data_IF_379917243719
#
_entry.id   IF_379917243719
#
_cell.length_a   1.000
_cell.length_b   1.000
_cell.length_c   1.000
_cell.angle_alpha   90.00
_cell.angle_beta   90.00
_cell.angle_gamma   90.00
#
_symmetry.space_group_name_H-M   'P 1'
#
loop_
_entity.id
_entity.type
_entity.pdbx_description
1 polymer ?
#
# COMPACT_ATOMS: atom_id res chain seq x y z
N UNK A 1 -7.24 11.72 28.60
CA UNK A 1 -6.32 12.60 28.02
C UNK A 1 -6.01 11.94 26.53
N UNK A 2 -5.07 13.38 26.42
CA UNK A 2 -4.95 13.65 24.77
C UNK A 2 -3.75 12.82 24.22
N UNK A 3 -3.86 12.24 22.99
CA UNK A 3 -2.82 11.44 22.58
C UNK A 3 -2.86 11.29 20.86
N UNK A 4 -1.17 11.47 20.80
CA UNK A 4 -0.95 11.50 19.35
C UNK A 4 -1.72 10.63 18.49
N UNK A 5 -1.94 10.96 17.19
CA UNK A 5 -2.21 10.22 16.34
C UNK A 5 -1.62 10.76 14.89
N UNK A 6 -1.13 9.77 13.72
CA UNK A 6 -1.07 10.48 12.41
C UNK A 6 -2.07 10.12 11.23
N UNK A 7 -2.54 10.83 10.67
CA UNK A 7 -3.12 10.70 9.21
C UNK A 7 -2.50 10.41 8.06
N UNK A 8 -2.57 9.27 7.20
CA UNK A 8 -1.70 9.05 6.06
C UNK A 8 -2.83 9.54 5.04
N UNK A 9 -2.25 10.28 4.22
CA UNK A 9 -3.54 9.84 3.00
C UNK A 9 -3.00 9.66 2.16
N UNK A 10 -3.01 8.45 1.46
CA UNK A 10 -2.80 7.65 -0.03
C UNK A 10 -2.57 8.40 -1.13
N UNK A 11 -3.59 8.86 -1.10
CA UNK A 11 -3.83 9.32 -2.59
C UNK A 11 -3.07 10.68 -2.77
N UNK A 12 -2.39 11.08 -1.75
CA UNK A 12 -1.37 12.03 -2.11
C UNK A 12 0.07 11.88 -2.56
N UNK A 13 0.04 10.75 -1.91
CA UNK A 13 1.47 10.10 -1.92
C UNK A 13 2.06 10.20 -3.63
N UNK A 14 3.13 10.89 -3.43
CA UNK A 14 4.18 10.90 -5.30
C UNK A 14 5.42 10.06 -5.10
N UNK A 15 5.81 9.22 -3.51
CA UNK A 15 6.79 8.47 -3.26
C UNK A 15 8.42 9.78 -3.80
N UNK A 16 7.90 10.55 -3.41
CA UNK A 16 9.40 11.80 -3.36
C UNK A 16 10.31 11.38 -2.21
N UNK A 17 9.97 10.79 -1.26
CA UNK A 17 11.11 9.81 -0.17
C UNK A 17 11.79 10.73 0.86
N UNK A 18 10.57 12.12 0.55
CA UNK A 18 11.27 13.31 1.76
C UNK A 18 10.82 12.80 3.15
N UNK A 19 9.98 12.75 3.79
CA UNK A 19 9.96 11.22 4.49
C UNK A 19 10.81 10.86 5.33
N UNK A 20 11.49 9.80 4.34
CA UNK A 20 11.89 9.15 5.01
C UNK A 20 13.83 9.97 4.96
N UNK A 21 14.25 10.62 3.75
CA UNK A 21 14.88 11.56 4.39
C UNK A 21 15.27 11.89 5.56
N UNK A 22 13.90 13.11 5.64
CA UNK A 22 14.33 14.06 6.74
C UNK A 22 14.13 13.06 8.44
N UNK A 23 13.86 11.85 8.41
CA UNK A 23 13.69 10.75 9.47
C UNK A 23 15.57 10.71 9.29
N UNK A 24 15.91 10.35 8.42
CA UNK A 24 17.48 9.88 8.49
C UNK A 24 18.32 11.11 9.12
N UNK A 25 18.04 12.37 8.24
CA UNK A 25 18.51 13.87 8.49
C UNK A 25 18.24 14.01 10.12
N UNK A 26 17.42 13.13 10.75
CA UNK A 26 17.27 14.24 12.56
C UNK A 26 17.74 12.72 12.72
N UNK A 27 17.85 11.30 12.83
CA UNK A 27 18.52 10.11 13.26
C UNK A 27 19.75 10.10 13.47
N UNK A 28 20.02 10.31 12.13
CA UNK A 28 21.53 9.27 11.70
C UNK A 28 22.67 10.49 12.25
N UNK A 29 23.21 9.65 13.15
CA UNK A 29 24.49 10.84 13.55
C UNK A 29 24.11 11.37 15.23
N UNK A 30 22.85 11.69 15.53
CA UNK A 30 22.54 12.54 16.51
C UNK A 30 21.89 11.37 17.61
N UNK A 31 21.89 12.15 18.49
CA UNK A 31 21.54 11.10 19.57
C UNK A 31 20.81 11.81 20.98
N UNK A 32 19.57 10.91 20.72
CA UNK A 32 18.31 11.72 21.85
C UNK A 32 18.20 10.70 22.90
N UNK A 33 19.43 10.84 24.25
CA UNK A 33 18.88 9.90 25.22
C UNK A 33 17.46 9.74 25.83
N UNK A 34 16.84 9.17 26.04
CA UNK A 34 15.45 8.63 26.72
C UNK A 34 14.72 8.52 25.81
N UNK A 35 14.80 8.65 24.18
CA UNK A 35 13.95 8.57 23.21
C UNK A 35 14.51 7.80 22.22
N UNK A 36 16.19 7.80 21.43
CA UNK A 36 16.55 6.71 20.83
C UNK A 36 18.14 7.32 20.42
N UNK A 37 19.06 5.94 20.31
CA UNK A 37 20.27 6.27 20.21
C UNK A 37 20.22 6.37 18.58
N UNK A 38 21.44 6.95 17.81
CA UNK A 38 21.21 7.54 16.78
C UNK A 38 21.35 6.56 15.66
N UNK A 39 20.67 6.76 14.30
CA UNK A 39 20.23 5.37 13.71
C UNK A 39 21.59 5.37 12.46
N UNK A 40 21.33 4.29 11.95
CA UNK A 40 22.83 3.67 11.12
C UNK A 40 22.63 4.41 9.95
N UNK A 41 24.02 5.10 9.43
CA UNK A 41 23.76 5.86 8.31
C UNK A 41 23.56 5.00 7.25
N UNK A 42 23.53 3.36 6.73
CA UNK A 42 23.39 2.54 6.10
C UNK A 42 22.70 1.32 6.42
N UNK A 43 21.41 0.98 5.74
CA UNK A 43 20.40 0.07 6.47
C UNK A 43 18.62 0.42 6.07
N UNK A 44 17.96 -0.44 6.88
CA UNK A 44 16.26 0.03 6.76
C UNK A 44 16.22 1.32 7.40
N UNK A 45 14.73 1.61 7.14
CA UNK A 45 14.89 3.17 7.66
C UNK A 45 13.39 2.49 8.42
N UNK A 46 12.91 2.69 9.63
CA UNK A 46 11.85 2.62 10.54
C UNK A 46 10.80 3.99 9.70
N UNK A 47 11.30 4.29 8.42
CA UNK A 47 9.73 4.88 7.63
C UNK A 47 9.93 4.65 6.34
N UNK A 48 9.35 4.13 5.95
CA UNK A 48 8.99 3.41 3.90
C UNK A 48 8.02 3.98 3.40
N UNK A 49 8.09 3.39 2.14
CA UNK A 49 6.99 3.61 1.36
C UNK A 49 7.35 2.32 0.62
N UNK A 50 5.78 1.58 1.01
CA UNK A 50 5.15 0.72 -0.22
C UNK A 50 5.14 0.88 -1.30
N UNK A 51 5.08 0.29 -2.78
CA UNK A 51 4.82 0.67 -4.02
C UNK A 51 4.02 -0.92 -4.47
N UNK A 52 2.76 -0.35 -4.89
CA UNK A 52 2.06 -1.43 -5.55
C UNK A 52 1.44 -0.83 -6.87
N UNK A 53 1.90 -1.49 -8.01
CA UNK A 53 1.68 -1.38 -9.25
C UNK A 53 0.06 -2.41 -10.29
N UNK A 54 -0.54 -2.07 -10.01
CA UNK A 54 -1.91 -2.62 -10.67
C UNK A 54 -2.35 -2.15 -12.27
N UNK A 55 -2.93 -3.07 -13.15
CA UNK A 55 -3.41 -2.77 -13.98
C UNK A 55 -2.40 -3.40 -15.32
N UNK A 56 -2.68 -3.07 -16.47
CA UNK A 56 -1.76 -3.17 -17.28
C UNK A 56 -2.12 -1.87 -18.70
N UNK A 57 -0.69 -2.13 -19.35
CA UNK A 57 -0.99 -0.74 -20.56
C UNK A 57 -2.21 -0.56 -21.59
N UNK A 58 -2.78 0.56 -21.67
CA UNK A 58 -2.50 1.64 -21.40
C UNK A 58 -3.32 2.60 -19.77
N UNK A 59 -3.94 1.53 -19.20
CA UNK A 59 -4.75 1.68 -17.59
C UNK A 59 -3.96 1.01 -16.60
N UNK A 60 -3.11 1.59 -16.09
CA UNK A 60 -2.37 0.86 -14.96
C UNK A 60 -2.76 2.20 -13.67
N UNK A 61 -2.26 1.58 -12.71
CA UNK A 61 -2.18 2.51 -11.53
C UNK A 61 -1.38 2.37 -10.70
N UNK A 62 -0.55 3.08 -9.90
CA UNK A 62 0.59 2.91 -8.66
C UNK A 62 -0.01 3.85 -7.80
N UNK A 63 0.07 3.26 -6.36
CA UNK A 63 -0.46 3.58 -5.42
C UNK A 63 1.30 3.35 -4.16
N UNK A 64 1.24 4.61 -3.98
CA UNK A 64 1.64 4.25 -2.57
C UNK A 64 1.68 4.48 -1.47
N UNK A 65 1.92 3.53 -0.62
CA UNK A 65 1.85 3.37 0.94
C UNK A 65 3.11 3.63 2.04
N UNK A 66 2.96 5.22 2.80
CA UNK A 66 4.02 5.05 3.41
C UNK A 66 4.01 4.41 4.92
N UNK A 67 4.48 3.54 5.33
CA UNK A 67 4.30 2.79 6.62
C UNK A 67 6.11 3.00 7.37
N UNK A 68 4.91 3.04 8.95
CA UNK A 68 5.81 3.38 10.01
C UNK A 68 5.38 2.53 11.25
N UNK A 69 6.46 2.62 12.60
CA UNK A 69 5.68 2.59 13.33
C UNK A 69 4.05 2.94 13.76
N UNK A 70 3.50 1.81 14.26
CA UNK A 70 2.11 2.04 14.60
C UNK A 70 1.57 2.52 15.81
N UNK A 71 2.63 2.89 16.77
CA UNK A 71 2.35 3.18 18.38
C UNK A 71 0.98 3.02 18.51
N UNK A 72 1.10 1.23 18.43
CA UNK A 72 -0.27 0.48 18.92
C UNK A 72 -0.63 0.85 20.36
N UNK A 73 -2.13 0.70 20.71
CA UNK A 73 -2.34 0.86 22.16
C UNK A 73 -2.43 -0.59 22.62
N UNK A 74 -2.77 -1.98 21.84
CA UNK A 74 -2.73 -3.11 22.44
C UNK A 74 -0.93 -3.44 21.39
N UNK A 75 0.05 -3.04 22.01
CA UNK A 75 1.28 -3.35 21.19
C UNK A 75 1.95 -4.93 21.43
N UNK A 76 2.13 -5.25 20.63
CA UNK A 76 2.67 -7.33 20.80
C UNK A 76 3.93 -6.71 21.29
N UNK A 77 4.92 -5.50 20.72
CA UNK A 77 6.08 -5.81 21.11
C UNK A 77 6.07 -5.33 22.38
N UNK A 78 5.41 -4.43 22.68
CA UNK A 78 5.78 -4.54 24.13
C UNK A 78 5.28 -5.53 25.33
N UNK A 79 4.28 -6.60 25.15
CA UNK A 79 3.97 -7.79 25.63
C UNK A 79 4.82 -8.92 25.39
N UNK A 80 5.91 -8.57 24.45
CA UNK A 80 7.24 -9.23 23.89
C UNK A 80 8.58 -8.47 24.65
N UNK A 81 8.60 -7.19 24.96
CA UNK A 81 10.30 -7.09 24.92
C UNK A 81 10.14 -6.43 26.34
N UNK A 82 9.27 -6.62 27.31
CA UNK A 82 9.03 -6.43 28.55
C UNK A 82 9.38 -4.56 28.80
N UNK A 83 10.28 -4.21 29.84
CA UNK A 83 10.63 -3.05 30.22
C UNK A 83 11.60 -2.22 29.55
N UNK A 84 12.19 -3.08 28.37
CA UNK A 84 12.82 -2.74 27.04
C UNK A 84 11.64 -1.78 26.49
N UNK A 85 10.48 -1.47 26.09
CA UNK A 85 9.63 -1.00 25.12
C UNK A 85 8.79 -0.75 26.32
N UNK A 86 8.52 0.76 26.13
CA UNK A 86 7.95 1.47 26.57
C UNK A 86 6.29 2.21 26.22
N UNK A 87 4.79 2.12 27.01
CA UNK A 87 3.80 3.33 26.39
C UNK A 87 4.21 4.34 26.92
N UNK A 88 3.74 6.04 26.13
CA UNK A 88 3.94 7.04 26.75
C UNK A 88 2.51 7.00 27.23
N UNK A 89 2.12 7.75 28.20
CA UNK A 89 0.60 8.47 28.29
C UNK A 89 0.56 9.22 27.32
N UNK A 90 1.12 9.97 26.64
CA UNK A 90 0.53 9.90 24.97
C UNK A 90 0.10 9.20 24.05
N UNK A 91 0.60 8.23 24.14
CA UNK A 91 0.10 6.66 23.01
C UNK A 91 1.74 6.54 22.32
N UNK A 92 2.48 7.24 22.66
CA UNK A 92 3.74 6.59 21.91
C UNK A 92 4.63 5.73 22.14
N UNK A 93 5.03 5.02 21.21
CA UNK A 93 5.57 3.78 21.83
C UNK A 93 7.11 3.90 21.80
N UNK A 94 7.92 3.91 22.42
CA UNK A 94 9.49 3.86 22.52
C UNK A 94 10.03 3.05 23.04
N UNK A 95 10.97 2.46 22.28
CA UNK A 95 11.98 2.08 22.85
C UNK A 95 13.09 2.41 23.24
N UNK A 96 13.33 1.94 24.65
CA UNK A 96 14.60 2.14 25.35
C UNK A 96 16.01 1.53 24.87
N UNK A 97 16.85 2.36 24.41
CA UNK A 97 18.29 2.00 24.04
C UNK A 97 19.45 1.39 24.28
N UNK A 98 19.27 1.60 25.90
CA UNK A 98 19.82 1.28 27.70
C UNK A 98 19.10 -0.72 27.27
N UNK A 99 18.32 -0.89 27.97
CA UNK A 99 17.53 -1.66 28.20
C UNK A 99 16.98 -3.06 27.08
N UNK A 100 17.29 -2.19 25.92
CA UNK A 100 17.07 -3.01 24.17
C UNK A 100 18.57 -3.49 23.65
N UNK A 101 19.62 -3.12 24.35
CA UNK A 101 21.04 -3.89 23.82
C UNK A 101 21.17 -5.10 23.45
N UNK A 102 21.52 -5.23 22.66
CA UNK A 102 21.75 -6.47 21.78
C UNK A 102 20.22 -7.70 21.98
N UNK A 103 19.38 -7.28 21.96
CA UNK A 103 18.21 -7.76 22.12
C UNK A 103 17.45 -7.59 20.70
N UNK A 104 18.57 -8.56 20.08
CA UNK A 104 18.02 -8.51 18.20
C UNK A 104 16.56 -9.68 18.00
N UNK A 105 16.04 -10.58 18.65
CA UNK A 105 15.02 -11.14 19.04
C UNK A 105 13.60 -9.63 19.17
N UNK A 106 13.91 -8.66 19.87
CA UNK A 106 12.57 -7.88 19.54
C UNK A 106 12.37 -7.49 18.00
N UNK A 107 12.87 -7.10 17.11
CA UNK A 107 13.00 -7.05 15.42
C UNK A 107 11.58 -7.76 14.96
N UNK A 108 11.37 -9.04 15.57
CA UNK A 108 10.20 -10.12 15.30
C UNK A 108 9.36 -9.66 15.79
N UNK A 109 9.34 -8.38 16.88
CA UNK A 109 8.39 -8.92 17.22
C UNK A 109 7.05 -7.74 17.23
N UNK A 110 7.38 -7.20 15.85
CA UNK A 110 6.34 -6.17 15.38
C UNK A 110 5.35 -6.62 14.48
N UNK A 111 4.40 -6.94 14.11
CA UNK A 111 3.53 -7.65 13.25
C UNK A 111 3.44 -6.72 11.73
N UNK A 112 3.76 -5.78 11.97
CA UNK A 112 3.72 -4.50 10.74
C UNK A 112 5.47 -4.63 10.18
N UNK A 113 6.07 -5.04 11.00
CA UNK A 113 7.58 -5.11 10.43
C UNK A 113 8.10 -3.65 10.79
N UNK A 114 7.73 -2.77 11.70
CA UNK A 114 8.42 -1.59 11.87
C UNK A 114 9.33 -1.37 13.04
N UNK A 115 10.42 -2.18 13.10
CA UNK A 115 11.56 -2.24 14.29
C UNK A 115 12.38 -2.72 13.24
N UNK A 116 13.59 -2.36 12.97
CA UNK A 116 14.59 -2.49 12.75
C UNK A 116 15.77 -2.72 13.54
N UNK A 117 16.55 -3.26 12.71
CA UNK A 117 17.93 -3.32 13.50
C UNK A 117 19.21 -2.57 13.51
N UNK A 118 19.89 -2.01 14.53
CA UNK A 118 21.20 -1.34 14.17
C UNK A 118 22.43 -2.01 14.50
N UNK A 119 23.10 -2.44 13.80
CA UNK A 119 24.28 -3.34 13.08
C UNK A 119 25.43 -2.39 14.64
N UNK A 120 25.28 -0.96 14.06
CA UNK A 120 26.63 0.11 14.90
C UNK A 120 26.05 0.11 16.23
N UNK A 121 25.03 0.44 16.90
CA UNK A 121 24.80 0.14 17.95
C UNK A 121 24.16 -0.95 18.77
N UNK A 122 24.35 -2.07 18.05
CA UNK A 122 23.83 -3.43 18.74
C UNK A 122 22.46 -3.20 19.37
N UNK A 123 21.34 -1.92 18.58
CA UNK A 123 19.90 -1.97 19.32
C UNK A 123 18.80 -2.09 18.20
N UNK A 124 17.73 -2.68 18.71
CA UNK A 124 16.59 -2.31 17.71
C UNK A 124 15.97 -0.67 17.54
N UNK A 125 15.72 -0.57 16.67
CA UNK A 125 15.13 1.14 16.29
C UNK A 125 13.45 1.16 15.84
N UNK A 126 13.21 2.06 16.32
CA UNK A 126 11.57 2.27 14.93
C UNK A 126 11.81 3.59 14.98
N UNK A 127 10.28 4.33 14.12
CA UNK A 127 10.25 5.64 14.47
C UNK A 127 9.74 5.87 15.53
N UNK A 128 10.31 6.91 16.27
CA UNK A 128 9.45 7.47 17.34
C UNK A 128 8.46 8.77 17.65
N UNK A 129 7.74 8.68 16.20
CA UNK A 129 6.85 10.15 16.39
C UNK A 129 7.78 11.22 15.95
N UNK A 130 8.89 11.45 16.24
CA UNK A 130 9.64 12.67 16.81
C UNK A 130 9.65 13.32 18.14
N UNK A 131 8.63 12.13 18.76
CA UNK A 131 8.80 12.96 20.67
C UNK A 131 9.87 13.84 21.00
N UNK A 132 11.30 13.82 20.51
CA UNK A 132 12.02 14.71 20.98
C UNK A 132 11.61 16.04 20.98
N UNK A 133 10.61 16.32 19.95
CA UNK A 133 11.23 17.89 18.78
C UNK A 133 9.63 18.05 19.62
N UNK A 134 8.28 17.17 19.81
CA UNK A 134 7.03 17.40 20.21
C UNK A 134 7.33 17.63 21.77
N UNK A 135 8.00 17.25 22.55
CA UNK A 135 8.31 17.38 23.69
C UNK A 135 9.12 18.92 24.08
N UNK A 136 9.80 18.99 22.64
CA UNK A 136 10.00 20.68 22.62
C UNK A 136 9.41 21.81 21.94
N UNK A 137 7.83 21.51 22.04
CA UNK A 137 6.74 22.18 21.90
C UNK A 137 6.85 22.29 20.00
N UNK A 138 7.01 21.40 19.03
CA UNK A 138 7.23 21.38 18.09
C UNK A 138 5.73 20.93 18.06
N UNK A 139 5.05 21.56 16.72
CA UNK A 139 3.77 21.04 15.98
C UNK A 139 3.52 20.31 15.71
N UNK A 140 4.50 19.59 14.74
CA UNK A 140 4.82 18.48 13.48
C UNK A 140 5.68 17.58 13.55
N UNK A 141 5.57 16.27 13.21
CA UNK A 141 6.87 15.41 13.07
C UNK A 141 7.76 15.88 11.81
N UNK A 142 8.85 15.79 11.74
CA UNK A 142 9.37 15.46 10.50
C UNK A 142 9.23 15.21 9.37
N UNK A 143 8.18 13.77 9.48
CA UNK A 143 8.14 13.50 8.22
C UNK A 143 6.68 14.73 7.64
N UNK A 144 6.10 14.82 8.54
CA UNK A 144 4.88 16.14 7.91
C UNK A 144 5.46 17.82 7.32
N UNK A 145 6.71 17.89 8.19
CA UNK A 145 7.26 19.25 7.68
C UNK A 145 7.54 19.17 6.46
N UNK A 146 7.74 18.31 6.19
CA UNK A 146 8.75 17.87 4.76
C UNK A 146 8.24 17.58 3.48
N UNK A 147 6.37 17.25 3.67
CA UNK A 147 5.96 16.61 2.77
C UNK A 147 5.73 17.90 2.03
N UNK A 148 5.68 17.84 0.61
CA UNK A 148 5.20 18.46 -0.59
C UNK A 148 3.83 18.76 -0.86
N UNK A 149 3.03 17.37 -0.43
CA UNK A 149 1.69 17.29 -0.70
C UNK A 149 1.08 16.72 0.22
N UNK A 150 1.04 17.18 1.25
CA UNK A 150 0.54 17.49 2.81
C UNK A 150 -0.85 15.60 2.92
N UNK A 151 0.67 14.55 2.49
CA UNK A 151 0.47 13.17 2.77
C UNK A 151 -0.04 13.28 4.28
N UNK A 152 0.67 13.70 5.30
CA UNK A 152 0.61 13.96 6.61
C UNK A 152 0.29 14.65 7.58
N UNK A 153 -0.54 14.19 8.43
CA UNK A 153 -1.50 15.20 9.44
C UNK A 153 -1.37 14.66 10.62
N UNK A 154 -0.42 14.71 11.79
CA UNK A 154 -0.63 14.52 13.08
C UNK A 154 -1.11 15.54 13.83
N UNK A 155 -2.30 14.93 14.99
CA UNK A 155 -3.52 15.21 15.60
C UNK A 155 -3.06 14.56 16.69
N UNK A 156 -3.47 15.61 18.06
CA UNK A 156 -3.45 15.32 19.34
C UNK A 156 -4.71 15.46 19.83
N UNK A 157 -5.48 14.28 20.42
CA UNK A 157 -6.98 14.27 20.56
C UNK A 157 -6.78 12.79 21.56
N UNK A 158 -8.27 13.16 22.34
CA UNK A 158 -8.44 11.93 23.15
C UNK A 158 -9.13 10.58 22.27
N UNK A 159 -9.16 9.48 22.68
CA UNK A 159 -9.56 8.20 22.27
C UNK A 159 -10.87 8.34 21.21
N UNK A 160 -11.95 9.45 21.84
CA UNK A 160 -13.56 9.39 21.35
C UNK A 160 -13.17 10.50 20.22
N UNK A 161 -12.79 11.65 20.12
CA UNK A 161 -12.14 12.77 19.38
C UNK A 161 -11.61 11.73 18.33
N UNK A 162 -10.69 11.58 18.44
CA UNK A 162 -10.12 10.69 17.52
C UNK A 162 -10.99 9.37 16.77
N UNK A 163 -11.81 9.13 17.15
CA UNK A 163 -13.05 8.06 16.71
C UNK A 163 -13.53 9.01 16.04
N UNK A 164 -14.60 10.32 16.80
CA UNK A 164 -15.54 10.59 15.42
C UNK A 164 -14.77 11.18 14.33
N UNK A 165 -13.56 11.52 14.49
CA UNK A 165 -12.96 12.07 13.30
C UNK A 165 -12.83 11.10 12.22
N UNK A 166 -12.22 9.64 12.87
CA UNK A 166 -11.98 8.54 11.90
C UNK A 166 -13.52 8.09 11.57
N UNK A 167 -14.36 8.12 11.90
CA UNK A 167 -15.61 7.83 10.91
C UNK A 167 -16.43 9.47 10.31
N UNK A 168 -16.24 10.34 10.48
CA UNK A 168 -16.42 11.34 9.54
C UNK A 168 -15.56 11.14 8.69
N UNK A 169 -14.85 11.22 8.43
CA UNK A 169 -13.08 11.45 7.45
C UNK A 169 -13.32 9.30 6.40
N UNK A 170 -13.68 8.56 7.08
CA UNK A 170 -13.28 7.52 6.41
C UNK A 170 -11.97 6.82 6.86
N UNK A 171 -11.47 7.00 7.73
CA UNK A 171 -10.23 6.72 8.15
C UNK A 171 -10.24 4.97 8.15
N UNK A 172 -9.14 4.24 8.01
CA UNK A 172 -8.90 2.79 8.37
C UNK A 172 -7.57 2.57 9.10
N UNK A 173 -7.69 1.68 9.97
CA UNK A 173 -6.30 1.69 10.34
C UNK A 173 -5.27 0.48 8.97
N UNK A 174 -4.12 0.08 9.04
CA UNK A 174 -3.63 -0.94 8.20
C UNK A 174 -3.36 -2.33 8.96
N UNK A 175 -3.78 -3.35 8.33
CA UNK A 175 -4.16 -4.52 8.88
C UNK A 175 -5.06 -4.43 10.56
N UNK A 176 -6.45 -4.61 10.11
CA UNK A 176 -7.41 -4.01 11.02
C UNK A 176 -7.64 -5.67 11.54
N UNK A 177 -7.11 -6.82 11.04
CA UNK A 177 -7.36 -8.17 11.59
C UNK A 177 -6.46 -8.41 12.86
N UNK A 178 -5.23 -7.71 12.99
CA UNK A 178 -4.38 -7.72 13.83
C UNK A 178 -4.52 -7.30 15.56
N UNK A 179 -5.61 -6.42 15.17
CA UNK A 179 -6.55 -5.75 16.84
C UNK A 179 -5.78 -5.49 17.45
N UNK A 180 -4.45 -4.83 17.07
CA UNK A 180 -3.40 -3.88 17.86
C UNK A 180 -4.21 -2.79 18.76
N UNK A 181 -5.16 -2.16 17.33
CA UNK A 181 -5.81 -0.53 17.98
C UNK A 181 -4.12 0.55 17.21
N UNK A 182 -3.94 0.25 16.45
CA UNK A 182 -2.86 1.31 15.39
C UNK A 182 -3.48 3.02 15.97
N UNK A 183 -2.27 3.63 16.14
CA UNK A 183 -2.42 5.37 16.16
C UNK A 183 -2.30 6.07 14.73
N UNK A 184 -1.77 5.51 13.51
CA UNK A 184 -1.46 5.56 12.53
C UNK A 184 -2.93 5.40 11.65
N UNK A 185 -3.41 6.57 11.34
CA UNK A 185 -4.86 6.27 10.49
C UNK A 185 -4.60 6.37 8.67
N UNK A 186 -5.14 5.99 7.81
CA UNK A 186 -5.10 6.21 6.38
C UNK A 186 -6.28 6.42 6.09
N UNK A 187 -6.24 7.47 5.31
CA UNK A 187 -7.38 8.40 4.56
C UNK A 187 -6.84 7.61 2.82
N UNK A 188 -8.22 7.30 2.04
CA UNK A 188 -7.92 6.72 1.04
C UNK A 188 -7.14 5.20 1.39
N UNK A 189 -7.47 4.54 1.87
CA UNK A 189 -6.57 2.96 2.12
C UNK A 189 -7.29 1.91 0.79
N UNK A 190 -8.34 1.83 0.91
CA UNK A 190 -9.31 1.34 -0.11
C UNK A 190 -7.86 1.32 -1.99
N UNK A 191 -7.03 2.34 -2.11
CA UNK A 191 -6.60 2.28 -3.25
C UNK A 191 -5.50 1.12 -2.92
N UNK A 192 -5.06 1.12 -2.02
CA UNK A 192 -3.89 -0.04 -1.55
C UNK A 192 -4.77 -1.25 -1.64
N UNK A 193 -5.37 -1.44 -0.84
CA UNK A 193 -6.46 -2.99 -0.39
C UNK A 193 -6.70 -3.33 -1.74
N UNK A 194 -7.47 -2.67 -2.60
CA UNK A 194 -8.15 -2.83 -3.77
C UNK A 194 -8.26 -3.16 -4.78
N UNK A 195 -8.87 -3.70 -5.90
CA UNK A 195 -8.75 -3.85 -7.30
C UNK A 195 -9.49 -3.26 -8.08
N UNK A 196 -9.41 -2.63 -9.73
CA UNK A 196 -9.86 -2.30 -10.36
C UNK A 196 -10.25 -3.11 -11.71
N UNK A 197 -11.47 -3.23 -12.25
CA UNK A 197 -11.87 -3.88 -13.48
C UNK A 197 -11.94 -2.45 -14.48
N UNK A 198 -11.48 -2.63 -15.87
CA UNK A 198 -11.37 -1.53 -16.51
C UNK A 198 -11.15 -1.28 -18.13
N UNK A 199 -11.53 -0.69 -19.06
CA UNK A 199 -11.26 -0.97 -20.24
C UNK A 199 -11.97 0.12 -20.95
N UNK A 200 -11.64 -0.05 -22.25
CA UNK A 200 -12.33 1.54 -23.19
C UNK A 200 -13.07 0.38 -24.66
N UNK A 201 -13.92 1.55 -24.63
CA UNK A 201 -14.95 1.18 -25.47
C UNK A 201 -15.18 1.94 -26.91
N UNK A 202 -14.80 1.06 -28.18
CA UNK A 202 -14.78 1.39 -29.19
C UNK A 202 -16.07 1.32 -30.29
N UNK A 203 -16.34 1.68 -31.34
CA UNK A 203 -17.25 1.21 -32.77
C UNK A 203 -16.97 1.78 -34.06
N UNK A 204 -16.53 1.13 -35.22
CA UNK A 204 -16.62 1.17 -36.69
C UNK A 204 -17.82 2.49 -36.64
N UNK A 205 -17.66 3.70 -37.00
CA UNK A 205 -18.16 4.87 -37.21
C UNK A 205 -17.41 5.34 -38.64
N UNK A 206 -18.91 5.23 -39.86
CA UNK A 206 -18.34 5.79 -40.91
C UNK A 206 -16.79 5.47 -41.76
N UNK A 207 -15.37 5.94 -40.57
CA UNK A 207 -14.07 5.79 -41.82
C UNK A 207 -13.30 5.45 -41.12
N UNK A 208 -14.02 5.58 -39.62
CA UNK A 208 -13.01 5.51 -38.40
C UNK A 208 -12.99 4.69 -37.41
N UNK A 209 -12.29 3.77 -36.40
CA UNK A 209 -12.41 3.62 -35.27
C UNK A 209 -12.46 4.70 -34.18
N UNK A 210 -13.64 4.59 -33.24
CA UNK A 210 -14.02 6.01 -32.95
C UNK A 210 -14.65 5.22 -31.38
N UNK A 211 -13.88 6.07 -30.33
CA UNK A 211 -14.43 6.22 -28.90
C UNK A 211 -15.79 6.15 -28.63
N UNK A 212 -16.42 5.55 -27.85
CA UNK A 212 -17.58 5.82 -27.85
C UNK A 212 -17.72 6.00 -26.09
N UNK A 213 -18.07 7.63 -25.95
CA UNK A 213 -18.70 8.18 -24.71
C UNK A 213 -19.89 7.77 -24.57
N UNK A 214 -20.53 7.64 -23.30
CA UNK A 214 -21.59 7.41 -22.99
C UNK A 214 -22.07 6.34 -23.14
N UNK A 215 -21.07 5.35 -23.36
CA UNK A 215 -21.94 3.20 -23.33
C UNK A 215 -22.03 3.17 -21.79
N UNK A 216 -23.53 2.57 -21.43
CA UNK A 216 -23.76 2.24 -20.52
C UNK A 216 -22.90 0.59 -20.02
N UNK A 217 -22.27 0.71 -19.14
CA UNK A 217 -21.37 -0.25 -18.44
C UNK A 217 -22.26 -1.18 -17.01
N UNK A 218 -22.21 -2.32 -17.33
CA UNK A 218 -22.38 -2.83 -16.28
C UNK A 218 -21.67 -4.24 -15.51
N UNK A 219 -21.19 -3.78 -14.46
CA UNK A 219 -20.17 -5.22 -13.46
C UNK A 219 -21.09 -6.12 -12.87
N UNK A 220 -21.27 -7.49 -13.73
CA UNK A 220 -21.89 -8.12 -12.54
C UNK A 220 -20.58 -9.39 -11.95
N UNK A 221 -21.36 -10.39 -10.80
CA UNK A 221 -20.58 -11.35 -10.22
C UNK A 221 -21.83 -12.22 -10.18
N UNK A 222 -21.59 -13.80 -10.37
CA UNK A 222 -22.84 -14.83 -10.51
C UNK A 222 -23.78 -14.14 -11.22
N UNK A 223 -24.15 -13.68 -11.80
CA UNK A 223 -25.48 -13.06 -12.75
C UNK A 223 -26.06 -12.13 -11.78
N UNK A 224 -25.82 -11.40 -10.90
CA UNK A 224 -26.15 -10.33 -9.96
C UNK A 224 -25.31 -9.17 -10.60
N UNK A 225 -26.24 -7.78 -10.42
CA UNK A 225 -25.23 -6.61 -11.16
C UNK A 225 -24.81 -6.27 -9.61
N UNK A 226 -23.47 -5.58 -9.59
CA UNK A 226 -22.60 -5.56 -8.55
C UNK A 226 -22.80 -3.55 -8.89
N UNK A 227 -22.41 -3.24 -9.65
CA UNK A 227 -22.33 -1.49 -10.33
C UNK A 227 -22.18 -0.86 -11.89
N UNK A 228 -22.97 -0.19 -12.04
CA UNK A 228 -23.24 0.62 -12.80
C UNK A 228 -22.26 1.95 -13.62
N UNK A 229 -21.72 2.26 -14.46
CA UNK A 229 -20.83 3.47 -15.21
C UNK A 229 -21.35 3.59 -16.08
N UNK A 230 -20.87 4.84 -16.53
CA UNK A 230 -20.64 5.41 -18.39
C UNK A 230 -19.44 5.43 -18.69
N UNK A 231 -18.99 5.27 -19.95
CA UNK A 231 -17.76 5.46 -20.59
C UNK A 231 -17.28 6.86 -20.56
N UNK A 232 -16.18 7.43 -20.95
CA UNK A 232 -15.93 8.96 -20.66
C UNK A 232 -15.39 9.17 -21.94
N UNK A 233 -15.06 10.43 -22.30
CA UNK A 233 -14.86 10.85 -23.77
C UNK A 233 -13.64 10.21 -24.69
N UNK A 234 -13.23 9.41 -23.64
CA UNK A 234 -12.04 8.40 -24.72
C UNK A 234 -12.27 7.04 -24.47
N UNK A 235 -14.17 7.28 -24.25
CA UNK A 235 -14.16 5.73 -24.34
C UNK A 235 -13.96 4.84 -23.16
N UNK A 236 -13.09 5.74 -22.22
CA UNK A 236 -12.71 4.56 -20.87
C UNK A 236 -13.56 4.43 -19.65
N UNK A 237 -14.06 3.04 -19.18
CA UNK A 237 -14.83 2.97 -18.35
C UNK A 237 -13.60 1.97 -17.02
N UNK A 238 -14.18 2.93 -15.87
CA UNK A 238 -13.59 1.55 -14.71
C UNK A 238 -14.49 1.15 -13.46
N UNK A 239 -14.35 0.18 -12.46
CA UNK A 239 -15.00 -0.19 -11.54
C UNK A 239 -13.66 -0.47 -10.72
N UNK A 240 -13.77 0.64 -9.55
CA UNK A 240 -12.69 0.27 -8.59
C UNK A 240 -13.58 -0.38 -7.49
N UNK A 241 -12.69 -0.45 -6.05
CA UNK A 241 -12.97 -1.14 -4.76
C UNK A 241 -13.09 -2.39 -4.92
N UNK A 242 -12.97 -3.06 -5.97
CA UNK A 242 -13.16 -4.63 -5.50
C UNK A 242 -12.54 -5.70 -5.26
N UNK A 243 -12.81 -6.58 -4.53
CA UNK A 243 -12.15 -7.27 -3.84
C UNK A 243 -10.98 -8.50 -5.10
N UNK A 244 -9.71 -8.03 -4.76
CA UNK A 244 -8.68 -8.80 -5.75
C UNK A 244 -8.43 -10.86 -5.30
N UNK A 245 -9.96 -11.11 -4.21
CA UNK A 245 -10.18 -12.72 -4.06
C UNK A 245 -10.25 -13.37 -4.92
N UNK A 246 -9.98 -13.54 -6.19
CA UNK A 246 -9.71 -14.57 -7.56
C UNK A 246 -11.75 -14.89 -7.74
N UNK A 247 -12.38 -13.70 -7.30
CA UNK A 247 -13.69 -13.69 -7.67
C UNK A 247 -13.69 -13.72 -9.57
N UNK A 248 -14.73 -14.53 -9.99
CA UNK A 248 -14.97 -14.19 -11.38
C UNK A 248 -16.17 -12.95 -11.74
N UNK A 249 -16.17 -12.27 -12.63
CA UNK A 249 -16.78 -10.82 -12.48
C UNK A 249 -17.21 -10.60 -14.77
N UNK A 250 -18.00 -10.19 -14.72
CA UNK A 250 -18.87 -10.54 -16.57
C UNK A 250 -19.21 -8.92 -16.88
N UNK A 251 -18.41 -7.85 -17.05
CA UNK A 251 -18.42 -6.42 -17.69
C UNK A 251 -19.22 -6.98 -19.01
N UNK A 252 -20.48 -5.81 -18.81
CA UNK A 252 -21.43 -6.10 -20.32
C UNK A 252 -21.34 -4.19 -20.81
N UNK A 253 -21.33 -4.31 -22.07
CA UNK A 253 -21.46 -2.82 -22.57
C UNK A 253 -23.00 -2.89 -23.38
N UNK A 254 -23.05 -1.73 -23.12
CA UNK A 254 -24.74 -1.20 -23.86
C UNK A 254 -24.51 0.35 -24.66
N UNK A 255 -24.86 0.20 -26.11
CA UNK A 255 -25.12 2.36 -26.43
C UNK A 255 -25.64 1.34 -27.51
N UNK A 256 -26.37 2.96 -28.26
CA UNK A 256 -26.73 2.77 -29.69
C UNK A 256 -26.74 2.51 -30.77
N UNK A 257 -25.06 2.28 -30.68
CA UNK A 257 -24.26 1.66 -31.96
C UNK A 257 -23.68 0.32 -32.03
N UNK A 258 -24.49 -0.66 -30.02
CA UNK A 258 -24.43 -1.94 -30.06
C UNK A 258 -24.08 -2.18 -28.82
N UNK A 259 -23.21 -3.70 -28.58
CA UNK A 259 -23.13 -4.11 -27.47
C UNK A 259 -21.91 -5.08 -27.61
N UNK A 260 -21.72 -4.96 -26.53
CA UNK A 260 -20.03 -5.83 -25.87
C UNK A 260 -19.80 -6.11 -24.43
N UNK A 261 -18.96 -7.51 -24.73
CA UNK A 261 -19.27 -7.98 -22.76
C UNK A 261 -17.73 -8.84 -22.85
N UNK A 262 -17.33 -8.68 -21.95
CA UNK A 262 -15.81 -9.27 -21.39
C UNK A 262 -16.06 -10.15 -19.85
N UNK A 263 -15.65 -11.29 -19.73
CA UNK A 263 -15.41 -11.74 -18.38
C UNK A 263 -13.66 -11.94 -18.01
N UNK A 264 -13.96 -11.70 -17.15
CA UNK A 264 -12.70 -11.81 -16.30
C UNK A 264 -12.12 -12.10 -14.77
N UNK A 265 -11.04 -13.21 -14.11
CA UNK A 265 -10.93 -12.84 -12.97
C UNK A 265 -10.13 -12.44 -11.91
N UNK A 266 -10.45 -11.67 -10.86
CA UNK A 266 -9.87 -10.48 -10.28
C UNK A 266 -9.09 -11.16 -8.82
N UNK A 267 -7.74 -11.43 -8.97
CA UNK A 267 -6.42 -11.86 -8.18
C UNK A 267 -5.94 -10.19 -7.99
N UNK A 268 -5.61 -9.39 -9.06
CA UNK A 268 -4.83 -8.20 -9.36
C UNK A 268 -5.73 -7.30 -10.47
N UNK A 269 -5.85 -5.54 -10.30
CA UNK A 269 -6.21 -4.49 -11.64
C UNK A 269 -6.25 -5.52 -12.25
N UNK A 270 -7.59 -5.66 -13.73
CA UNK A 270 -7.70 -6.11 -14.70
C UNK A 270 -7.59 -4.78 -15.73
N UNK A 271 -7.00 -4.90 -16.90
CA UNK A 271 -7.60 -3.59 -17.92
C UNK A 271 -8.19 -4.79 -19.18
N UNK A 272 -9.11 -4.65 -19.46
CA UNK A 272 -10.12 -5.54 -20.25
C UNK A 272 -9.57 -5.18 -21.70
N UNK A 273 -8.85 -4.47 -22.00
CA UNK A 273 -8.61 -4.21 -23.47
C UNK A 273 -9.40 -3.25 -23.88
N UNK A 274 -9.83 -3.32 -25.74
CA UNK A 274 -10.80 -2.87 -26.25
C UNK A 274 -12.19 -3.48 -26.33
N UNK A 275 -13.03 -2.93 -26.07
CA UNK A 275 -14.46 -3.34 -25.74
C UNK A 275 -15.04 -2.98 -27.11
N UNK A 276 -15.01 -3.48 -28.86
CA UNK A 276 -15.76 -2.79 -30.03
C UNK A 276 -17.34 -3.56 -29.68
N UNK A 277 -17.87 -2.67 -29.82
CA UNK A 277 -19.39 -2.52 -30.46
C UNK A 277 -19.29 -3.13 -31.62
N UNK A 278 -20.27 -4.07 -31.91
CA UNK A 278 -21.24 -4.37 -32.86
C UNK A 278 -22.28 -4.17 -32.54
N UNK A 279 -23.49 -3.79 -33.42
CA UNK A 279 -24.65 -4.30 -33.96
C UNK A 279 -25.08 -5.17 -33.92
N UNK A 280 -25.71 -5.87 -33.10
CA UNK A 280 -26.43 -7.17 -32.81
C UNK A 280 -26.99 -7.53 -34.35
N UNK A 281 -26.56 -8.31 -35.31
CA UNK A 281 -26.80 -9.21 -36.31
C UNK A 281 -27.87 -10.18 -35.55
N UNK A 282 -28.84 -10.25 -35.41
CA UNK A 282 -29.76 -10.93 -34.80
C UNK A 282 -28.98 -12.70 -35.44
N UNK A 283 -28.22 -13.49 -34.89
CA UNK A 283 -27.14 -14.45 -35.18
C UNK A 283 -28.22 -15.30 -35.47
N UNK A 284 -28.80 -15.42 -36.73
CA UNK A 284 -29.18 -17.40 -37.35
C UNK A 284 -28.21 -17.81 -37.23
N UNK A 285 -28.38 -19.36 -36.20
CA UNK A 285 -27.44 -20.40 -36.48
C UNK A 285 -26.89 -20.83 -37.25
N UNK A 286 -25.65 -20.42 -37.81
CA UNK A 286 -24.68 -21.33 -39.13
C UNK A 286 -23.51 -21.70 -37.81
N UNK A 287 -23.63 -23.20 -37.63
CA UNK A 287 -22.47 -24.21 -37.41
C UNK A 287 -21.37 -23.87 -38.13
N UNK A 288 -19.98 -24.57 -36.81
CA UNK A 288 -19.18 -25.24 -37.55
C UNK A 288 -17.82 -24.89 -38.12
N UNK A 289 -17.19 -24.61 -37.03
CA UNK A 289 -15.12 -25.14 -36.81
C UNK A 289 -14.43 -23.36 -36.38
N UNK A 290 -14.15 -23.48 -35.47
CA UNK A 290 -12.29 -23.37 -35.44
C UNK A 290 -12.00 -23.76 -33.78
N UNK A 291 -11.02 -25.31 -33.91
CA UNK A 291 -10.55 -25.57 -32.72
C UNK A 291 -9.79 -24.51 -32.00
N UNK A 292 -10.05 -25.06 -30.52
CA UNK A 292 -10.00 -24.15 -29.33
C UNK A 292 -8.01 -23.93 -28.90
N UNK A 293 -7.44 -23.07 -28.41
CA UNK A 293 -6.27 -23.07 -27.50
C UNK A 293 -6.68 -22.48 -26.07
N UNK A 294 -6.67 -23.54 -25.82
CA UNK A 294 -6.72 -23.59 -24.19
C UNK A 294 -5.24 -22.78 -23.54
N UNK A 295 -5.78 -21.57 -22.90
CA UNK A 295 -4.79 -21.01 -21.87
C UNK A 295 -5.03 -21.92 -20.61
N UNK A 296 -4.15 -22.77 -20.23
CA UNK A 296 -3.70 -23.37 -19.10
C UNK A 296 -4.34 -22.31 -17.92
N UNK A 297 -4.92 -23.22 -17.26
CA UNK A 297 -4.90 -22.44 -15.46
C UNK A 297 -3.74 -23.06 -15.02
N UNK A 298 -3.25 -21.88 -14.75
CA UNK A 298 -2.10 -22.09 -13.21
C UNK A 298 -2.29 -20.92 -12.78
N UNK A 299 -3.39 -21.34 -11.33
CA UNK A 299 -3.78 -20.26 -10.26
C UNK A 299 -2.79 -20.09 -9.70
N UNK A 300 -1.95 -18.96 -9.32
CA UNK A 300 -1.09 -18.12 -8.99
C UNK A 300 -2.01 -16.76 -8.29
N UNK A 301 -2.94 -16.99 -7.54
CA UNK A 301 -3.40 -16.22 -6.60
C UNK A 301 -3.15 -16.18 -5.28
N UNK A 302 -2.40 -17.25 -4.89
CA UNK A 302 -1.19 -17.30 -3.86
C UNK A 302 0.23 -17.51 -4.00
N UNK A 303 0.54 -16.07 -3.86
CA UNK A 303 2.15 -15.31 -3.78
C UNK A 303 2.84 -14.24 -4.40
N UNK A 304 2.90 -13.59 -3.54
CA UNK A 304 3.35 -11.93 -3.88
C UNK A 304 2.78 -10.83 -3.04
N UNK A 305 1.83 -11.12 -2.35
CA UNK A 305 1.09 -9.82 -1.93
C UNK A 305 2.52 -9.79 -0.33
N UNK A 306 2.86 -10.75 -0.74
CA UNK A 306 3.91 -10.73 1.02
C UNK A 306 5.37 -10.94 0.33
N UNK A 307 6.30 -10.29 -0.47
CA UNK A 307 7.42 -10.85 -0.65
C UNK A 307 8.36 -10.30 -1.64
N UNK A 308 9.02 -8.92 -0.55
CA UNK A 308 10.00 -8.61 -1.06
C UNK A 308 10.89 -7.77 0.20
N UNK A 309 10.78 -8.27 1.24
CA UNK A 309 11.63 -8.82 1.94
C UNK A 309 12.20 -9.49 2.34
N UNK A 310 13.78 -9.69 1.39
CA UNK A 310 14.62 -10.48 2.55
C UNK A 310 14.96 -11.84 1.90
N UNK A 311 15.20 -12.43 0.94
CA UNK A 311 16.31 -13.66 1.10
C UNK A 311 16.71 -13.94 -0.70
N UNK A 312 17.91 -12.31 -0.41
CA UNK A 312 19.23 -13.00 -1.42
C UNK A 312 20.37 -12.33 -0.90
N UNK A 313 21.21 -12.85 -0.12
CA UNK A 313 22.36 -13.48 0.34
C UNK A 313 22.59 -14.16 1.40
N UNK A 314 22.80 -15.09 0.52
CA UNK A 314 23.58 -16.50 1.58
C UNK A 314 24.02 -17.33 0.40
N UNK A 315 24.87 -17.12 -0.43
CA UNK A 315 25.70 -18.52 -0.66
C UNK A 315 27.22 -17.54 -1.28
N UNK A 316 27.55 -17.97 -1.55
CA UNK A 316 29.02 -17.56 -1.87
C UNK A 316 30.01 -16.48 -1.25
N UNK A 317 30.91 -17.04 -0.64
CA UNK A 317 32.59 -16.38 -0.31
C UNK A 317 33.32 -17.42 0.48
N UNK A 318 33.92 -18.61 -0.86
CA UNK A 318 35.17 -19.39 -0.67
C UNK A 318 36.14 -18.45 -1.64
N UNK A 319 37.03 -18.77 -1.31
CA UNK A 319 38.56 -17.99 -1.51
C UNK A 319 38.84 -17.30 -2.64
N UNK A 320 39.26 -15.94 -2.08
CA UNK A 320 40.15 -14.89 -3.12
C UNK A 320 41.11 -14.52 -2.56
N UNK A 321 42.35 -15.37 -3.17
CA UNK A 321 43.92 -15.23 -2.42
C UNK A 321 44.02 -13.42 -2.81
N UNK A 322 44.65 -12.71 -1.79
CA UNK A 322 45.48 -11.49 -1.81
C UNK A 322 46.64 -11.77 -2.49
N UNK A 323 46.93 -10.94 -3.37
CA UNK A 323 48.41 -10.90 -4.12
C UNK A 323 49.31 -10.31 -3.28
N UNK A 324 50.02 -10.49 -3.23
CA UNK A 324 51.77 -9.89 -2.32
C UNK A 324 51.97 -9.07 -2.67
N UNK A 325 52.37 -8.00 -2.56
CA UNK A 325 52.81 -6.87 -3.51
C UNK A 325 54.68 -7.11 -2.96
N UNK A 326 55.58 -6.88 -4.28
CA UNK A 326 56.82 -7.07 -3.45
C UNK A 326 57.34 -6.07 -3.40
N UNK A 327 58.69 -6.21 -2.85
CA UNK A 327 59.39 -5.69 -1.38
C UNK A 327 60.07 -4.35 -1.88
#
# INVERSE_FOLDING_TARGET
>A
MSKWNLIINVGRCENCHNCVIAHRDEHVGNDFPGYAAPAAAVGDSPIRILRRTQGSAPMVETTYLPVMCNHCDDAPCIRYAGDAIRKRDDGLVIIDPVMSYGRTDIVGSCPYGAIVWNDEQQVPQTWIFDAHLLDQGWQRPRCQQVCPTDVFEAVKLDDAAMERMAVAEGLKVHKPELETKPRIWYRGLERWETCFVGGSVSADLTAAVECIEGADVTLSQGGKVLARTVTDGFGDFRFDNLAGDGGAYRVEVSHDHGSAWRDCVLCESVYLGELRLNLLEETKDQDGSRAGQQASPDSQCDRDIMGDLGTERSRRITNVQVPQLPE
#
